data_IF_898269806421
#
_entry.id   IF_898269806421
#
_cell.length_a   1.000
_cell.length_b   1.000
_cell.length_c   1.000
_cell.angle_alpha   90.00
_cell.angle_beta   90.00
_cell.angle_gamma   90.00
#
_symmetry.space_group_name_H-M   'P 1'
#
loop_
_entity.id
_entity.type
_entity.pdbx_description
1 polymer ?
#
# COMPACT_ATOMS: atom_id res chain seq x y z
N UNK A 1 59.19 14.72 36.93
CA UNK A 1 57.46 15.02 36.83
C UNK A 1 56.99 14.69 35.71
N UNK A 2 55.91 14.03 35.35
CA UNK A 2 55.43 12.70 34.22
C UNK A 2 54.45 13.87 34.56
N UNK A 3 53.65 14.10 33.42
CA UNK A 3 52.65 14.67 32.63
C UNK A 3 51.41 13.74 31.83
N UNK A 4 50.74 13.34 32.92
CA UNK A 4 49.38 12.21 32.63
C UNK A 4 48.41 13.32 31.50
N UNK A 5 48.37 12.94 30.45
CA UNK A 5 47.38 13.54 29.47
C UNK A 5 45.70 12.22 29.62
N UNK A 6 44.89 12.68 30.09
CA UNK A 6 43.91 12.08 30.10
C UNK A 6 43.19 12.00 28.86
N UNK A 7 42.89 11.38 28.09
CA UNK A 7 42.26 11.16 26.80
C UNK A 7 41.07 10.86 26.98
N UNK A 8 39.81 12.11 26.80
CA UNK A 8 38.12 12.03 26.82
C UNK A 8 37.60 11.75 25.63
N UNK A 9 37.43 10.32 26.05
CA UNK A 9 36.93 9.59 24.43
C UNK A 9 35.20 10.07 24.52
N UNK A 10 34.84 10.79 23.88
CA UNK A 10 33.86 11.38 23.20
C UNK A 10 32.45 10.34 22.66
N UNK A 11 32.03 9.53 23.25
CA UNK A 11 31.25 8.20 22.70
C UNK A 11 30.15 9.20 22.07
N UNK A 12 29.64 9.38 20.61
CA UNK A 12 28.70 9.91 19.85
C UNK A 12 27.41 8.82 20.00
N UNK A 13 26.46 8.91 20.99
CA UNK A 13 25.50 8.05 20.72
C UNK A 13 24.75 8.76 19.42
N UNK A 14 24.81 7.84 18.53
CA UNK A 14 23.74 8.34 17.40
C UNK A 14 22.51 7.83 17.29
N UNK A 15 21.89 8.76 18.33
CA UNK A 15 20.36 8.16 18.63
C UNK A 15 19.91 8.39 17.32
N UNK A 16 19.20 6.98 16.24
CA UNK A 16 18.94 6.74 15.42
C UNK A 16 17.13 7.41 15.83
N UNK A 17 16.66 8.05 15.43
CA UNK A 17 15.03 8.73 15.28
C UNK A 17 14.58 7.87 14.35
N UNK A 18 13.69 7.14 14.49
CA UNK A 18 13.25 5.84 13.59
C UNK A 18 12.43 7.43 13.02
N UNK A 19 12.95 7.33 11.67
CA UNK A 19 11.45 8.33 11.19
C UNK A 19 10.07 7.22 10.43
N UNK A 20 9.29 7.20 10.50
CA UNK A 20 8.10 7.20 9.89
C UNK A 20 8.48 7.50 8.46
N UNK A 21 8.42 5.82 7.78
CA UNK A 21 9.05 5.76 6.17
C UNK A 21 7.67 7.09 5.55
N UNK A 22 8.40 7.82 4.68
CA UNK A 22 7.88 8.90 4.12
C UNK A 22 7.27 7.94 2.39
N UNK A 23 6.18 8.22 1.91
CA UNK A 23 5.50 7.57 0.62
C UNK A 23 6.63 7.71 -0.20
N UNK A 24 6.47 6.79 -0.76
CA UNK A 24 7.51 6.68 -2.03
C UNK A 24 6.99 7.67 -3.33
N UNK A 25 7.79 8.76 -3.58
CA UNK A 25 7.79 9.41 -4.48
C UNK A 25 7.03 9.40 -5.78
N UNK A 26 6.55 10.08 -6.45
CA UNK A 26 6.16 10.33 -7.73
C UNK A 26 7.59 9.85 -8.92
N UNK A 27 6.94 9.26 -9.70
CA UNK A 27 8.38 9.12 -10.63
C UNK A 27 9.36 8.25 -10.28
N UNK A 28 9.32 7.65 -8.96
CA UNK A 28 10.17 6.25 -8.36
C UNK A 28 9.85 5.07 -8.76
N UNK A 29 10.48 3.99 -8.04
CA UNK A 29 10.28 2.68 -8.37
C UNK A 29 9.66 2.70 -6.80
N UNK A 30 8.30 2.11 -7.20
CA UNK A 30 7.31 1.46 -6.31
C UNK A 30 8.03 0.94 -5.35
N UNK A 31 8.26 0.42 -4.13
CA UNK A 31 8.75 -0.41 -3.31
C UNK A 31 8.10 -1.77 -3.47
N UNK A 32 9.40 -2.75 -3.57
CA UNK A 32 8.60 -4.26 -3.81
C UNK A 32 8.45 -4.77 -2.83
N UNK A 33 7.38 -6.13 -3.27
CA UNK A 33 6.46 -6.68 -2.14
C UNK A 33 6.48 -8.17 -2.47
N UNK A 34 6.30 -8.96 -1.68
CA UNK A 34 5.66 -10.14 -2.23
C UNK A 34 4.71 -10.63 -1.01
N UNK A 35 3.61 -10.78 -0.89
CA UNK A 35 2.62 -10.73 0.00
C UNK A 35 1.38 -11.65 -0.14
N UNK A 36 1.07 -12.64 0.84
CA UNK A 36 0.36 -13.72 0.53
C UNK A 36 -1.55 -13.26 -0.12
N UNK A 37 -2.09 -13.10 -0.30
CA UNK A 37 -3.66 -12.87 -0.89
C UNK A 37 -4.49 -13.66 0.03
N UNK A 38 -6.35 -13.69 0.11
CA UNK A 38 -6.94 -14.01 0.63
C UNK A 38 -7.19 -15.70 0.05
N UNK A 39 -6.27 -16.30 -0.64
CA UNK A 39 -6.25 -17.38 -1.36
C UNK A 39 -5.06 -18.34 -1.05
N UNK A 40 -4.03 -17.73 -0.05
CA UNK A 40 -2.92 -18.27 0.38
C UNK A 40 -1.83 -17.79 -0.64
N UNK A 41 -2.16 -17.58 -1.66
CA UNK A 41 -1.55 -17.34 -2.85
C UNK A 41 -0.44 -16.00 -2.58
N UNK A 42 1.00 -16.25 -3.08
CA UNK A 42 1.87 -15.13 -3.34
C UNK A 42 1.57 -13.80 -4.38
N UNK A 43 1.56 -12.66 -3.70
CA UNK A 43 1.44 -11.94 -5.12
C UNK A 43 2.53 -11.14 -5.00
N UNK A 44 3.32 -10.68 -6.17
CA UNK A 44 4.43 -10.24 -6.07
C UNK A 44 3.91 -8.70 -6.93
N UNK A 45 4.43 -7.34 -6.98
CA UNK A 45 4.92 -6.66 -7.79
C UNK A 45 5.46 -6.87 -9.30
N UNK A 46 6.40 -7.63 -8.91
CA UNK A 46 7.29 -7.97 -10.37
C UNK A 46 6.73 -8.92 -10.98
N UNK A 47 5.39 -9.78 -10.86
CA UNK A 47 4.63 -10.54 -11.37
C UNK A 47 2.78 -9.66 -12.18
N UNK A 48 3.42 -7.99 -11.68
CA UNK A 48 2.14 -7.56 -12.55
C UNK A 48 2.84 -6.58 -13.60
N UNK A 49 4.42 -6.73 -13.51
CA UNK A 49 4.49 -6.61 -14.61
C UNK A 49 4.19 -5.82 -15.96
N UNK A 50 4.01 -4.90 -17.03
CA UNK A 50 2.89 -5.11 -18.60
C UNK A 50 1.89 -4.36 -17.77
N UNK A 51 1.62 -3.96 -16.38
CA UNK A 51 0.18 -3.68 -16.20
C UNK A 51 0.39 -2.44 -14.97
N UNK A 52 -0.43 -1.91 -15.41
CA UNK A 52 -0.83 -0.61 -14.50
C UNK A 52 -1.78 -1.32 -12.85
N UNK A 53 -1.01 -1.08 -11.87
CA UNK A 53 -1.22 -1.62 -10.59
C UNK A 53 -2.06 -0.46 -9.74
N UNK A 54 -3.27 -0.77 -9.28
CA UNK A 54 -3.82 -0.02 -8.09
C UNK A 54 -3.30 -0.78 -6.69
N UNK A 55 -2.60 -0.31 -5.90
CA UNK A 55 -2.51 -0.72 -4.42
C UNK A 55 -3.34 0.00 -3.78
N UNK A 56 -3.90 -0.29 -3.06
CA UNK A 56 -4.08 0.67 -2.31
C UNK A 56 -4.45 0.22 -0.99
N UNK A 57 -4.54 0.73 0.36
CA UNK A 57 -4.27 0.33 1.63
C UNK A 57 -5.26 0.85 2.79
N UNK A 58 -5.75 -0.13 3.33
CA UNK A 58 -7.01 0.17 4.09
C UNK A 58 -6.93 -0.33 5.38
N UNK A 59 -7.35 0.33 6.42
CA UNK A 59 -7.62 0.14 7.77
C UNK A 59 -7.82 -0.84 8.51
N UNK A 60 -8.63 -2.04 8.23
CA UNK A 60 -9.68 -2.99 8.51
C UNK A 60 -10.72 -3.47 7.81
N UNK A 61 -10.51 -4.73 7.39
CA UNK A 61 -12.00 -5.88 6.62
C UNK A 61 -13.07 -5.55 7.82
N UNK A 62 -14.07 -5.70 7.15
CA UNK A 62 -15.70 -5.49 7.44
C UNK A 62 -16.24 -4.06 8.19
N UNK A 63 -14.83 -3.36 8.34
CA UNK A 63 -15.44 -1.94 8.71
C UNK A 63 -16.12 -1.05 7.84
N UNK A 64 -16.85 -0.29 7.99
CA UNK A 64 -18.14 0.65 7.03
C UNK A 64 -17.20 1.32 6.02
N UNK A 65 -16.25 2.10 6.28
CA UNK A 65 -15.54 3.03 4.96
C UNK A 65 -14.49 2.22 4.11
N UNK A 66 -13.77 0.66 4.72
CA UNK A 66 -13.84 -0.38 3.83
C UNK A 66 -14.43 -0.77 3.47
N UNK A 67 -15.46 -1.28 3.71
CA UNK A 67 -16.37 -1.96 2.99
C UNK A 67 -17.02 -1.28 1.34
N UNK A 68 -17.40 0.27 1.70
CA UNK A 68 -17.71 0.86 0.58
C UNK A 68 -16.60 0.85 -0.29
N UNK A 69 -15.39 1.23 0.16
CA UNK A 69 -13.81 1.55 -1.03
C UNK A 69 -14.37 0.11 -1.68
N UNK A 70 -13.76 -1.12 -1.19
CA UNK A 70 -13.67 -2.55 -1.68
C UNK A 70 -15.11 -2.69 -2.53
N UNK A 71 -15.97 -2.64 -2.35
CA UNK A 71 -17.36 -2.39 -2.90
C UNK A 71 -17.59 -1.31 -4.29
N UNK A 72 -16.66 0.18 -4.04
CA UNK A 72 -16.60 0.57 -5.88
C UNK A 72 -15.64 -0.22 -6.23
N UNK A 73 -14.25 -0.30 -5.93
CA UNK A 73 -13.27 -1.05 -6.64
C UNK A 73 -14.25 -2.17 -7.34
N UNK A 74 -14.63 -3.43 -6.37
CA UNK A 74 -15.64 -4.22 -7.20
C UNK A 74 -16.52 -3.76 -8.30
N UNK A 75 -16.96 -2.91 -8.19
CA UNK A 75 -18.29 -2.16 -9.39
C UNK A 75 -17.51 -2.05 -10.28
N UNK A 76 -16.25 -1.52 -10.39
CA UNK A 76 -15.51 -1.01 -11.52
C UNK A 76 -14.60 -1.99 -12.31
N UNK A 77 -14.19 -3.03 -11.53
CA UNK A 77 -13.51 -4.25 -11.69
C UNK A 77 -13.12 -4.21 -13.63
N UNK A 78 -14.76 -4.69 -14.07
CA UNK A 78 -14.38 -4.31 -15.58
C UNK A 78 -13.48 -3.35 -16.32
N UNK A 79 -13.73 -2.26 -15.54
CA UNK A 79 -13.17 -0.95 -16.52
C UNK A 79 -11.28 -1.27 -15.66
N UNK A 80 -10.98 -1.08 -14.54
CA UNK A 80 -9.63 -1.51 -14.20
C UNK A 80 -9.42 -2.54 -15.75
N UNK A 81 -9.73 -3.95 -15.49
CA UNK A 81 -9.34 -4.96 -16.51
C UNK A 81 -9.23 -4.66 -18.10
N UNK A 82 -10.37 -3.52 -18.70
CA UNK A 82 -9.81 -3.32 -19.72
C UNK A 82 -9.46 -1.86 -19.81
N UNK A 83 -8.35 -1.34 -18.82
CA UNK A 83 -7.47 -0.59 -18.48
C UNK A 83 -6.04 -1.02 -18.93
N UNK A 84 -5.95 -2.34 -18.62
CA UNK A 84 -4.71 -2.93 -18.47
C UNK A 84 -4.44 -3.34 -17.17
N UNK A 85 -5.38 -2.54 -16.10
CA UNK A 85 -4.67 -2.38 -14.53
C UNK A 85 -5.52 -3.74 -13.74
N UNK A 86 -4.68 -3.99 -13.10
CA UNK A 86 -5.09 -4.79 -11.67
C UNK A 86 -5.07 -3.95 -10.31
N UNK A 87 -5.91 -4.26 -9.79
CA UNK A 87 -6.78 -3.47 -8.11
C UNK A 87 -6.11 -4.67 -7.09
N UNK A 88 -4.90 -4.01 -6.09
CA UNK A 88 -4.71 -4.85 -4.86
C UNK A 88 -5.19 -4.00 -3.74
N UNK A 89 -5.83 -4.66 -2.43
CA UNK A 89 -6.18 -3.83 -1.66
C UNK A 89 -4.85 -4.66 -0.38
N UNK A 90 -4.82 -3.95 0.60
CA UNK A 90 -3.45 -3.86 1.61
C UNK A 90 -3.88 -3.84 2.58
N UNK A 91 -3.85 -4.38 3.35
CA UNK A 91 -4.37 -4.29 5.25
C UNK A 91 -2.97 -5.30 6.15
N UNK A 92 -3.64 -4.99 7.48
CA UNK A 92 -2.51 -5.62 8.62
C UNK A 92 -3.77 -7.01 8.52
N UNK A 93 -4.65 -7.27 8.29
CA UNK A 93 -5.38 -8.16 8.32
C UNK A 93 -4.97 -9.64 8.34
N UNK A 94 -5.41 -10.86 8.26
CA UNK A 94 -4.91 -12.12 7.82
C UNK A 94 -5.47 -12.57 6.75
N UNK A 95 -5.07 -13.88 6.14
CA UNK A 95 -5.01 -14.02 5.02
C UNK A 95 -6.45 -14.78 5.02
N UNK A 96 -6.94 -15.42 6.50
CA UNK A 96 -8.34 -15.97 6.73
C UNK A 96 -9.60 -14.76 6.77
N UNK A 97 -9.11 -13.53 7.66
CA UNK A 97 -10.06 -12.80 7.03
C UNK A 97 -10.42 -12.09 5.71
N UNK A 98 -9.33 -11.82 5.08
CA UNK A 98 -9.66 -11.57 3.44
C UNK A 98 -10.62 -12.53 2.94
N UNK A 99 -10.64 -13.34 3.12
CA UNK A 99 -10.89 -14.35 2.27
C UNK A 99 -12.61 -14.74 2.90
N UNK A 100 -12.86 -14.42 3.94
CA UNK A 100 -14.06 -14.47 4.73
C UNK A 100 -14.86 -12.72 4.19
N UNK A 101 -13.81 -11.97 4.26
CA UNK A 101 -14.49 -10.28 3.57
C UNK A 101 -14.35 -10.46 2.01
N UNK A 102 -13.86 -11.46 1.43
CA UNK A 102 -14.31 -11.12 -0.08
C UNK A 102 -14.99 -12.05 -0.71
N UNK A 103 -15.45 -13.52 0.98
CA UNK A 103 -16.54 -13.90 0.21
C UNK A 103 -17.90 -13.70 0.59
N UNK A 104 -17.96 -12.85 1.59
CA UNK A 104 -18.99 -12.10 2.54
C UNK A 104 -19.68 -10.79 1.01
N UNK A 105 -18.55 -9.74 0.53
CA UNK A 105 -18.64 -8.76 -0.49
C UNK A 105 -18.61 -9.21 -1.89
N UNK A 106 -18.32 -10.49 -2.31
CA UNK A 106 -18.24 -10.78 -3.35
C UNK A 106 -17.39 -9.92 -4.13
N UNK A 107 -16.14 -10.19 -3.48
CA UNK A 107 -14.73 -9.01 -3.92
C UNK A 107 -14.42 -10.55 -5.11
N UNK A 108 -13.97 -10.21 -6.37
CA UNK A 108 -13.18 -10.93 -7.44
C UNK A 108 -11.76 -10.03 -7.65
N UNK A 109 -11.08 -9.08 -6.98
CA UNK A 109 -9.88 -8.96 -7.09
C UNK A 109 -9.10 -9.45 -5.31
N UNK A 110 -7.61 -9.31 -5.71
CA UNK A 110 -6.64 -9.64 -4.63
C UNK A 110 -6.99 -8.82 -3.29
N UNK A 111 -7.29 -9.12 -2.45
CA UNK A 111 -6.82 -8.64 -0.88
C UNK A 111 -5.31 -9.14 -0.40
N UNK A 112 -4.44 -8.56 -0.64
CA UNK A 112 -2.87 -8.84 0.44
C UNK A 112 -3.32 -8.92 1.57
N UNK A 113 -2.44 -9.76 2.42
CA UNK A 113 -2.21 -9.94 4.08
C UNK A 113 -0.44 -8.98 3.83
N UNK A 114 -0.66 -8.04 4.77
CA UNK A 114 0.49 -7.79 5.28
C UNK A 114 0.91 -7.37 6.96
N UNK A 115 0.69 -8.86 7.37
CA UNK A 115 0.24 -8.83 9.07
C UNK A 115 1.28 -8.52 9.76
N UNK A 116 2.87 -8.53 9.24
CA UNK A 116 3.84 -7.96 9.20
C UNK A 116 4.57 -6.45 9.63
N UNK A 117 3.42 -6.01 8.54
CA UNK A 117 3.43 -4.82 8.45
C UNK A 117 4.52 -3.94 7.81
N UNK A 118 5.58 -5.22 6.77
CA UNK A 118 6.61 -4.63 6.63
C UNK A 118 6.09 -3.56 5.05
N UNK A 119 5.55 -3.91 4.67
CA UNK A 119 4.91 -3.26 3.01
C UNK A 119 4.18 -2.16 3.34
N UNK A 120 3.71 -2.48 4.48
CA UNK A 120 2.45 -0.68 4.96
C UNK A 120 3.86 -0.11 5.23
N UNK A 121 4.81 -0.43 6.22
CA UNK A 121 6.11 0.77 6.41
C UNK A 121 6.72 1.50 5.50
N UNK A 122 6.89 0.21 4.25
CA UNK A 122 7.67 0.36 3.14
C UNK A 122 7.19 1.60 2.26
N UNK A 123 5.76 1.46 2.19
CA UNK A 123 5.16 2.72 1.58
C UNK A 123 4.57 3.76 2.53
N UNK A 124 5.11 3.86 3.38
CA UNK A 124 4.33 5.18 4.46
C UNK A 124 3.04 5.15 4.59
N UNK A 125 2.63 4.05 4.66
CA UNK A 125 1.15 4.33 5.23
C UNK A 125 0.87 3.35 6.60
N UNK A 126 1.86 2.98 7.43
CA UNK A 126 1.77 2.65 8.57
C UNK A 126 1.09 4.07 9.46
N UNK A 127 0.09 3.57 10.17
CA UNK A 127 -0.15 4.70 11.00
C UNK A 127 -0.96 3.76 12.45
N UNK A 128 -1.03 4.25 13.06
CA UNK A 128 -1.19 3.99 14.73
C UNK A 128 -2.73 4.98 15.41
N UNK A 129 -3.63 4.05 15.99
CA UNK A 129 -4.95 4.16 16.74
C UNK A 129 -4.95 3.55 17.72
N UNK A 130 -5.22 4.31 19.22
CA UNK A 130 -5.54 3.42 20.13
C UNK A 130 -4.17 2.46 20.38
N UNK A 131 -2.92 3.08 20.07
CA UNK A 131 -1.82 1.77 20.19
C UNK A 131 -2.01 0.64 19.49
N UNK A 132 -2.74 0.49 18.25
CA UNK A 132 -2.73 -0.23 17.20
C UNK A 132 -2.28 0.07 16.30
N UNK A 133 -1.87 -0.53 15.43
CA UNK A 133 -1.33 -0.11 13.60
C UNK A 133 -2.24 -0.72 13.17
N UNK A 134 -2.53 0.17 12.26
CA UNK A 134 -3.26 -0.02 10.85
C UNK A 134 -2.45 0.74 9.58
N UNK A 135 -2.91 0.06 8.27
CA UNK A 135 -2.75 1.05 7.24
C UNK A 135 -3.49 2.17 7.19
N UNK A 136 -2.84 3.14 6.67
CA UNK A 136 -4.17 4.34 6.35
C UNK A 136 -4.33 4.21 4.85
N UNK A 137 -5.50 4.74 4.92
CA UNK A 137 -6.28 4.74 2.90
C UNK A 137 -5.23 6.06 2.25
N UNK A 138 -4.18 4.95 2.26
CA UNK A 138 -3.34 5.51 1.24
C UNK A 138 -3.19 4.98 -0.36
N UNK A 139 -3.55 5.47 -1.81
CA UNK A 139 -2.67 4.65 -3.00
C UNK A 139 -1.94 4.71 -3.69
N UNK A 140 -1.12 4.07 -4.20
CA UNK A 140 -0.31 4.45 -5.22
C UNK A 140 -0.78 3.91 -6.79
N UNK A 141 -0.83 4.55 -7.98
CA UNK A 141 -0.95 4.12 -9.07
C UNK A 141 0.86 4.36 -9.75
N UNK A 142 0.54 2.50 -9.99
CA UNK A 142 1.96 2.50 -10.74
C UNK A 142 2.15 1.61 -11.19
N UNK A 143 3.21 2.24 -12.66
CA UNK A 143 2.58 2.07 -14.16
C UNK A 143 3.92 0.63 -14.64
N UNK A 144 3.23 0.03 -15.70
CA UNK A 144 3.95 -1.13 -16.27
C UNK A 144 5.22 -1.49 -16.25
N UNK A 145 6.16 -0.48 -15.74
CA UNK A 145 7.38 -0.21 -15.62
C UNK A 145 7.96 -0.35 -14.19
N UNK A 146 6.44 -0.45 -13.31
CA UNK A 146 6.56 -0.82 -11.99
C UNK A 146 7.13 0.96 -11.30
N UNK A 147 7.29 2.22 -12.22
CA UNK A 147 6.85 3.33 -11.38
C UNK A 147 5.81 3.93 -10.90
N UNK A 148 6.11 4.60 -9.61
CA UNK A 148 4.81 5.54 -8.84
C UNK A 148 4.37 6.78 -9.45
N UNK A 149 3.10 6.81 -10.55
CA UNK A 149 2.71 7.41 -11.39
C UNK A 149 2.19 8.55 -10.13
N UNK A 150 1.13 8.16 -9.15
CA UNK A 150 0.18 8.86 -8.73
C UNK A 150 0.06 8.40 -7.30
N UNK A 151 0.03 9.00 -6.09
CA UNK A 151 -0.01 9.05 -4.91
C UNK A 151 -0.89 9.72 -4.01
N UNK A 152 -2.11 8.85 -3.57
CA UNK A 152 -3.27 9.63 -3.30
C UNK A 152 -3.37 9.17 -1.09
N UNK A 153 -3.06 10.25 -0.58
CA UNK A 153 -3.16 10.42 0.86
C UNK A 153 -4.26 10.54 1.27
N UNK A 154 -4.83 10.00 2.37
CA UNK A 154 -6.35 10.28 3.01
C UNK A 154 -7.71 10.22 2.34
N UNK A 155 -7.88 9.32 1.45
CA UNK A 155 -8.85 9.30 0.43
C UNK A 155 -9.99 8.87 1.02
N UNK A 156 -11.21 9.55 0.00
CA UNK A 156 -12.64 9.20 0.43
C UNK A 156 -13.28 7.82 -0.06
N UNK A 157 -13.53 6.89 0.64
CA UNK A 157 -14.02 6.07 0.28
C UNK A 157 -15.07 5.62 -0.58
N UNK A 158 -15.71 6.89 -0.99
CA UNK A 158 -17.07 6.95 -1.81
C UNK A 158 -16.49 7.26 -2.61
N UNK A 159 -15.59 8.16 -3.36
CA UNK A 159 -15.23 8.49 -4.73
C UNK A 159 -14.30 7.91 -5.20
N UNK A 160 -13.31 7.24 -4.32
CA UNK A 160 -11.88 6.91 -4.70
C UNK A 160 -11.74 5.63 -6.16
N UNK A 161 -12.12 4.93 -6.12
CA UNK A 161 -12.37 3.79 -7.11
C UNK A 161 -12.54 4.96 -9.05
N UNK A 162 -13.55 6.14 -8.64
CA UNK A 162 -13.93 6.57 -9.96
C UNK A 162 -12.88 7.64 -10.11
N UNK A 163 -11.83 8.06 -9.11
CA UNK A 163 -10.71 9.00 -9.01
C UNK A 163 -9.45 8.46 -9.77
N UNK A 164 -9.11 7.16 -8.92
CA UNK A 164 -8.42 6.78 -9.95
C UNK A 164 -8.76 6.00 -11.19
N UNK A 165 -9.45 5.80 -11.85
CA UNK A 165 -9.96 5.38 -12.99
C UNK A 165 -10.09 6.60 -13.98
N UNK A 166 -10.23 8.22 -13.64
CA UNK A 166 -10.11 8.78 -14.16
C UNK A 166 -8.18 9.01 -14.74
N UNK A 167 -7.73 9.27 -13.53
CA UNK A 167 -6.24 9.56 -13.38
C UNK A 167 -5.14 8.73 -14.43
N UNK A 168 -6.13 7.57 -14.40
CA UNK A 168 -5.35 5.92 -14.64
C UNK A 168 -5.68 6.50 -16.48
N UNK A 169 -6.78 6.77 -16.83
CA UNK A 169 -7.43 7.33 -17.93
C UNK A 169 -6.57 8.72 -18.69
N UNK A 170 -5.97 9.27 -17.92
CA UNK A 170 -5.50 10.91 -18.37
C UNK A 170 -3.58 10.18 -18.71
N UNK A 171 -3.20 9.38 -17.53
CA UNK A 171 -1.78 9.11 -17.68
C UNK A 171 -1.35 8.15 -18.61
N UNK A 172 -2.59 7.11 -19.22
CA UNK A 172 -2.23 6.93 -20.31
C UNK A 172 -2.39 7.05 -21.74
N UNK A 173 -3.16 8.46 -21.98
CA UNK A 173 -2.92 9.62 -22.69
C UNK A 173 -2.18 10.30 -23.10
N UNK A 174 -1.50 10.39 -22.06
CA UNK A 174 0.09 11.10 -22.13
C UNK A 174 1.08 10.79 -22.57
N UNK A 175 1.10 9.24 -22.41
CA UNK A 175 2.14 8.46 -23.17
C UNK A 175 2.30 8.25 -24.99
#
# INVERSE_FOLDING_TARGET
MKKASLLVLLAVVAGGFAFAAEPPAVGTKAPAFSLPSQDGSPVTLEKSRGKWVVLYFYPKDFTSGCTVEARNFQRDAEKYVKANAVVYGVSVDTVDSHKEFCAKEGLNFRLLSDADRAVTKAYGSLTTHQDKEYAARNTFLIDPEGVVRKVYLKVSPATHSDEVLTDLAMLKASK
#
